data_IF_479678883486
#
_entry.id   IF_479678883486
#
_cell.length_a   1.000
_cell.length_b   1.000
_cell.length_c   1.000
_cell.angle_alpha   90.00
_cell.angle_beta   90.00
_cell.angle_gamma   90.00
#
_symmetry.space_group_name_H-M   'P 1'
#
loop_
_entity.id
_entity.type
_entity.pdbx_description
1 polymer ?
#
# COMPACT_ATOMS: atom_id res chain seq x y z
N UNK A 1 36.79 39.39 -38.29
CA UNK A 1 35.55 39.22 -38.55
C UNK A 1 34.94 37.82 -38.56
N UNK A 2 35.97 36.64 -37.81
CA UNK A 2 35.46 35.90 -37.72
C UNK A 2 34.59 35.19 -36.23
N UNK A 3 35.41 34.80 -35.75
CA UNK A 3 34.81 35.05 -33.83
C UNK A 3 33.10 35.49 -33.20
N UNK A 4 33.15 36.25 -34.18
CA UNK A 4 31.38 37.06 -33.72
C UNK A 4 30.73 36.06 -35.02
N UNK A 5 30.38 35.51 -35.20
CA UNK A 5 29.18 34.35 -36.26
C UNK A 5 29.08 32.76 -35.28
N UNK A 6 31.27 32.37 -34.57
CA UNK A 6 31.19 31.11 -34.45
C UNK A 6 30.16 31.22 -32.87
N UNK A 7 30.74 32.43 -32.19
CA UNK A 7 29.21 33.02 -31.23
C UNK A 7 27.57 32.61 -31.33
N UNK A 8 27.31 32.88 -31.92
CA UNK A 8 25.59 33.19 -32.33
C UNK A 8 25.41 32.01 -33.46
N UNK A 9 26.28 31.17 -33.75
CA UNK A 9 25.99 29.95 -34.18
C UNK A 9 26.21 28.87 -33.30
N UNK A 10 27.02 29.00 -31.97
CA UNK A 10 26.71 28.16 -31.31
C UNK A 10 25.72 28.21 -30.08
N UNK A 11 25.08 29.70 -30.11
CA UNK A 11 23.65 29.34 -29.40
C UNK A 11 22.52 29.11 -30.55
N UNK A 12 22.49 29.31 -31.48
CA UNK A 12 21.55 29.17 -32.40
C UNK A 12 21.33 27.44 -32.64
N UNK A 13 22.13 26.60 -32.60
CA UNK A 13 22.05 25.12 -32.22
C UNK A 13 21.29 24.80 -30.91
N UNK A 14 22.45 25.01 -30.02
CA UNK A 14 22.04 24.68 -28.68
C UNK A 14 20.59 24.78 -28.32
N UNK A 15 20.30 25.63 -28.27
CA UNK A 15 18.85 25.82 -27.76
C UNK A 15 17.70 25.57 -28.66
N UNK A 16 17.57 25.07 -30.40
CA UNK A 16 16.53 24.25 -30.53
C UNK A 16 16.36 22.46 -30.20
N UNK A 17 18.03 22.44 -30.42
CA UNK A 17 17.87 20.97 -29.53
C UNK A 17 17.53 20.69 -28.21
N UNK A 18 17.52 21.71 -27.13
CA UNK A 18 17.12 21.83 -25.81
C UNK A 18 15.72 21.92 -25.79
N UNK A 19 15.17 22.81 -26.45
CA UNK A 19 13.90 22.63 -26.92
C UNK A 19 13.01 21.43 -27.29
N UNK A 20 13.60 21.09 -28.11
CA UNK A 20 13.05 19.63 -28.99
C UNK A 20 13.15 18.57 -27.73
N UNK A 21 13.99 18.44 -26.80
CA UNK A 21 14.22 17.57 -26.14
C UNK A 21 13.18 17.45 -24.93
N UNK A 22 13.53 18.89 -24.67
CA UNK A 22 12.31 19.20 -23.13
C UNK A 22 11.07 19.18 -23.37
N UNK A 23 10.42 19.55 -24.77
CA UNK A 23 9.15 19.44 -25.53
C UNK A 23 8.67 17.80 -25.38
N UNK A 24 9.68 16.92 -25.87
CA UNK A 24 9.56 15.39 -26.36
C UNK A 24 9.75 14.88 -24.78
N UNK A 25 10.00 15.52 -23.62
CA UNK A 25 9.75 14.70 -22.12
C UNK A 25 8.69 15.02 -21.85
N UNK A 26 7.97 15.99 -21.57
CA UNK A 26 7.05 16.82 -21.44
C UNK A 26 5.83 16.04 -21.83
N UNK A 27 5.35 15.72 -23.42
CA UNK A 27 4.61 15.25 -24.22
C UNK A 27 4.80 13.58 -23.72
N UNK A 28 5.92 12.84 -23.24
CA UNK A 28 6.08 11.87 -22.84
C UNK A 28 5.45 11.63 -21.50
N UNK A 29 5.78 12.83 -20.84
CA UNK A 29 5.34 12.83 -19.46
C UNK A 29 3.92 12.98 -19.38
N UNK A 30 3.37 13.77 -20.30
CA UNK A 30 1.83 14.45 -20.29
C UNK A 30 1.16 13.01 -20.65
N UNK A 31 1.71 12.37 -21.12
CA UNK A 31 1.17 10.63 -21.92
C UNK A 31 0.88 10.14 -20.81
N UNK A 32 2.00 9.94 -19.95
CA UNK A 32 1.73 8.81 -18.77
C UNK A 32 0.97 9.79 -17.82
N UNK A 33 1.26 10.51 -17.70
CA UNK A 33 -0.09 11.07 -16.45
C UNK A 33 -1.42 10.95 -16.82
N UNK A 34 -1.61 11.04 -18.21
CA UNK A 34 -2.82 10.91 -18.72
C UNK A 34 -3.65 9.58 -18.88
N UNK A 35 -2.21 7.91 -18.91
CA UNK A 35 -2.71 6.90 -18.32
C UNK A 35 -2.59 6.61 -17.15
N UNK A 36 -1.86 7.22 -16.43
CA UNK A 36 -2.03 6.99 -15.21
C UNK A 36 -2.99 7.65 -14.11
N UNK A 37 -3.89 8.84 -14.91
CA UNK A 37 -4.72 9.27 -14.41
C UNK A 37 -6.31 8.05 -14.98
N UNK A 38 -6.23 7.62 -16.28
CA UNK A 38 -7.36 6.56 -16.39
C UNK A 38 -7.39 5.85 -15.81
N UNK A 39 -6.21 4.85 -15.73
CA UNK A 39 -6.48 4.01 -14.30
C UNK A 39 -6.69 3.94 -12.97
N UNK A 40 -6.13 5.36 -12.70
CA UNK A 40 -7.02 5.85 -11.48
C UNK A 40 -8.25 5.92 -11.19
N UNK A 41 -8.64 6.68 -12.67
CA UNK A 41 -10.71 6.75 -12.65
C UNK A 41 -11.25 5.45 -12.77
N UNK A 42 -10.80 4.51 -13.75
CA UNK A 42 -11.22 3.06 -13.40
C UNK A 42 -11.36 2.56 -12.16
N UNK A 43 -10.36 2.39 -11.34
CA UNK A 43 -10.62 1.90 -9.80
C UNK A 43 -11.38 2.76 -9.55
N UNK A 44 -11.92 4.13 -9.29
CA UNK A 44 -13.22 4.69 -8.51
C UNK A 44 -14.32 4.45 -8.94
N UNK A 45 -14.19 3.76 -9.97
CA UNK A 45 -15.73 3.02 -10.60
C UNK A 45 -15.68 1.74 -10.01
N UNK A 46 -15.16 1.08 -9.73
CA UNK A 46 -14.79 -0.54 -9.62
C UNK A 46 -15.03 -0.64 -8.22
N UNK A 47 -15.46 -0.20 -6.94
CA UNK A 47 -15.44 -0.71 -5.18
C UNK A 47 -14.87 -2.43 -5.20
N UNK A 48 -15.09 -3.10 -5.87
CA UNK A 48 -14.43 -4.22 -5.86
C UNK A 48 -13.01 -4.37 -5.83
N UNK A 49 -11.98 -4.33 -7.15
CA UNK A 49 -10.85 -4.00 -7.26
C UNK A 49 -10.14 -3.03 -6.85
N UNK A 50 -10.65 -2.17 -6.40
CA UNK A 50 -10.20 -1.04 -5.01
C UNK A 50 -9.82 -1.81 -4.12
N UNK A 51 -10.99 -2.11 -3.18
CA UNK A 51 -10.26 -3.67 -2.02
C UNK A 51 -9.25 -4.69 -2.73
N UNK A 52 -9.39 -5.07 -3.74
CA UNK A 52 -8.37 -6.47 -4.29
C UNK A 52 -7.18 -5.66 -3.93
N UNK A 53 -7.63 -4.24 -4.58
CA UNK A 53 -6.08 -4.17 -4.83
C UNK A 53 -5.57 -3.45 -3.02
N UNK A 54 -6.57 -2.80 -2.34
CA UNK A 54 -5.98 -2.51 -1.11
C UNK A 54 -4.90 -3.66 -0.14
N UNK A 55 -5.60 -4.63 -0.18
CA UNK A 55 -5.40 -6.83 0.19
C UNK A 55 -3.85 -6.59 -0.54
N UNK A 56 -3.69 -6.65 -1.98
CA UNK A 56 -2.90 -6.73 -2.76
C UNK A 56 -1.65 -5.94 -2.06
N UNK A 57 -1.82 -4.74 -1.94
CA UNK A 57 -0.66 -3.73 -1.38
C UNK A 57 -0.50 -4.44 0.39
N UNK A 58 -1.11 -4.53 0.77
CA UNK A 58 -0.89 -5.16 2.32
C UNK A 58 -0.15 -6.35 2.13
N UNK A 59 -0.68 -7.10 1.22
CA UNK A 59 0.31 -8.40 1.48
C UNK A 59 1.71 -8.23 0.44
N UNK A 60 1.85 -7.31 0.14
CA UNK A 60 3.41 -6.54 -0.83
C UNK A 60 3.76 -6.49 0.40
N UNK A 61 3.78 -5.73 1.54
CA UNK A 61 4.26 -4.82 2.42
C UNK A 61 4.40 -5.65 3.78
N UNK A 62 3.42 -7.04 3.87
CA UNK A 62 3.89 -7.72 5.34
C UNK A 62 4.95 -8.59 4.11
N UNK A 63 5.19 -9.15 3.28
CA UNK A 63 6.58 -9.91 2.83
C UNK A 63 6.15 -11.18 1.54
N UNK A 64 4.71 -11.07 1.12
CA UNK A 64 4.53 -12.09 0.04
C UNK A 64 4.73 -11.84 -1.43
N UNK A 65 5.33 -12.51 -1.62
CA UNK A 65 5.40 -13.12 -3.00
C UNK A 65 4.51 -12.80 -4.21
N UNK A 66 5.05 -12.18 -5.05
CA UNK A 66 3.68 -11.84 -5.98
C UNK A 66 3.03 -12.80 -6.18
N UNK A 67 3.61 -14.17 -6.70
CA UNK A 67 2.62 -15.75 -6.89
C UNK A 67 1.71 -16.19 -5.63
N UNK A 68 2.66 -15.71 -4.28
CA UNK A 68 1.80 -16.15 -3.71
C UNK A 68 0.18 -15.15 -3.10
N UNK A 69 0.35 -13.90 -3.35
CA UNK A 69 -0.62 -12.84 -3.90
C UNK A 69 -1.62 -13.21 -4.65
N UNK A 70 -1.05 -13.81 -5.92
CA UNK A 70 -2.22 -14.25 -6.81
C UNK A 70 -3.08 -15.23 -6.48
N UNK A 71 -2.62 -16.18 -5.74
CA UNK A 71 -3.28 -17.67 -5.29
C UNK A 71 -4.13 -16.90 -4.19
N UNK A 72 -4.05 -16.31 -3.32
CA UNK A 72 -4.72 -15.70 -2.59
C UNK A 72 -5.91 -15.34 -2.93
N UNK A 73 -5.66 -14.40 -4.40
CA UNK A 73 -7.34 -14.14 -5.24
C UNK A 73 -7.92 -14.84 -5.82
N UNK A 74 -6.94 -15.90 -6.47
CA UNK A 74 -7.87 -16.79 -6.96
C UNK A 74 -8.43 -17.87 -5.99
N UNK A 75 -8.43 -17.49 -4.69
CA UNK A 75 -9.86 -18.10 -3.28
C UNK A 75 -8.55 -19.02 -2.92
N UNK A 76 -7.31 -19.62 -3.49
CA UNK A 76 -6.71 -20.43 -2.13
C UNK A 76 -5.97 -20.15 -0.99
N UNK A 77 -5.98 -21.13 -0.41
CA UNK A 77 -5.50 -20.86 0.89
C UNK A 77 -3.85 -21.36 1.14
N UNK A 78 -2.77 -20.18 1.65
CA UNK A 78 -1.65 -20.77 1.29
C UNK A 78 -1.09 -21.33 2.68
N UNK A 79 -0.85 -22.42 2.74
CA UNK A 79 -0.33 -22.92 4.08
C UNK A 79 1.78 -23.10 4.50
N UNK A 80 1.82 -22.52 4.79
CA UNK A 80 3.23 -22.95 5.36
C UNK A 80 3.72 -23.06 7.47
N UNK A 81 4.60 -23.94 7.57
CA UNK A 81 4.98 -24.51 8.45
C UNK A 81 5.53 -23.16 9.09
N UNK A 82 6.31 -22.08 8.81
CA UNK A 82 6.35 -21.35 9.50
C UNK A 82 6.66 -19.79 8.12
N UNK A 83 6.04 -18.56 8.87
CA UNK A 83 6.94 -17.42 8.03
C UNK A 83 6.88 -16.11 9.01
N UNK A 84 8.17 -15.57 8.44
CA UNK A 84 7.96 -14.39 8.82
C UNK A 84 7.21 -12.83 8.03
N UNK A 85 6.68 -11.96 8.88
CA UNK A 85 5.72 -11.38 8.59
C UNK A 85 6.51 -9.65 8.92
N UNK A 86 6.27 -8.77 7.69
CA UNK A 86 6.72 -7.81 8.30
C UNK A 86 5.28 -6.86 8.70
N UNK A 87 5.63 -6.17 9.90
CA UNK A 87 4.54 -5.19 10.56
C UNK A 87 4.96 -3.95 10.00
N UNK A 88 3.86 -3.14 9.06
CA UNK A 88 4.59 -1.96 8.87
C UNK A 88 3.79 -1.01 9.57
N UNK A 89 3.01 -1.33 10.37
CA UNK A 89 2.28 -0.45 11.80
C UNK A 89 3.34 -0.17 12.31
N UNK A 90 4.09 -1.17 12.74
CA UNK A 90 5.28 -1.36 13.63
C UNK A 90 6.71 -1.48 13.30
N UNK A 91 6.65 -1.63 11.90
CA UNK A 91 7.83 -1.64 11.69
C UNK A 91 9.07 -2.37 12.09
N UNK A 92 8.74 -4.16 12.27
CA UNK A 92 8.90 -4.95 12.99
C UNK A 92 8.88 -6.37 12.64
N UNK A 93 9.34 -7.14 12.30
CA UNK A 93 9.00 -8.43 11.96
C UNK A 93 8.66 -9.87 12.76
N UNK A 94 7.77 -10.08 12.76
CA UNK A 94 7.33 -11.24 13.63
C UNK A 94 6.76 -12.65 12.95
N UNK A 95 7.40 -14.31 13.49
CA UNK A 95 7.32 -15.07 12.88
C UNK A 95 5.88 -15.58 13.62
N UNK A 96 5.19 -16.15 12.56
CA UNK A 96 3.96 -17.22 12.73
C UNK A 96 4.35 -18.88 12.66
N UNK A 97 3.79 -19.32 13.26
CA UNK A 97 4.00 -21.10 13.01
C UNK A 97 2.77 -21.75 12.00
N UNK A 98 2.69 -22.63 11.85
CA UNK A 98 1.48 -23.00 11.03
C UNK A 98 0.30 -22.47 10.59
N UNK A 99 1.22 -21.47 9.81
CA UNK A 99 0.84 -20.59 8.88
C UNK A 99 0.18 -20.88 8.02
N UNK A 100 -1.66 -20.31 8.19
CA UNK A 100 -2.31 -20.40 6.95
C UNK A 100 -3.27 -19.25 6.38
N UNK A 101 -2.48 -18.58 5.70
CA UNK A 101 -3.51 -17.46 5.09
C UNK A 101 -4.28 -17.67 3.87
N UNK A 102 -5.56 -16.55 4.22
CA UNK A 102 -6.98 -16.64 3.22
C UNK A 102 -6.95 -14.77 3.78
N UNK A 103 -7.78 -14.84 1.82
CA UNK A 103 -8.34 -13.88 2.16
C UNK A 103 -10.02 -14.14 2.18
N UNK A 104 -10.73 -13.61 2.60
CA UNK A 104 -11.98 -13.61 3.17
C UNK A 104 -12.81 -12.42 2.95
N UNK A 105 -14.16 -12.46 2.35
CA UNK A 105 -14.95 -11.12 3.02
C UNK A 105 -15.29 -11.03 3.45
N UNK A 106 -15.47 -9.81 4.42
CA UNK A 106 -15.64 -9.61 5.94
C UNK A 106 -17.35 -9.98 6.14
N UNK A 107 -17.51 -10.07 6.86
CA UNK A 107 -19.18 -10.88 7.31
C UNK A 107 -19.97 -9.93 7.66
N UNK A 108 -19.67 -8.57 7.74
CA UNK A 108 -20.15 -7.01 8.40
C UNK A 108 -20.25 -6.34 6.65
N UNK A 109 -19.55 -6.76 5.72
CA UNK A 109 -19.79 -5.95 4.51
C UNK A 109 -19.38 -6.78 3.26
N UNK A 110 -19.75 -7.39 2.79
CA UNK A 110 -19.66 -8.20 1.26
C UNK A 110 -18.31 -7.42 0.24
N UNK A 111 -18.48 -6.31 0.55
CA UNK A 111 -17.50 -5.32 -0.20
C UNK A 111 -16.30 -5.45 0.06
N UNK A 112 -16.13 -5.94 1.19
CA UNK A 112 -14.58 -5.64 2.08
C UNK A 112 -13.90 -6.74 2.33
N UNK A 113 -12.79 -7.17 2.11
CA UNK A 113 -11.86 -7.81 2.18
C UNK A 113 -10.90 -7.69 3.70
N UNK A 114 -10.29 -8.98 3.97
CA UNK A 114 -9.65 -9.37 5.18
C UNK A 114 -8.56 -10.21 4.67
N UNK A 115 -7.46 -10.20 5.18
CA UNK A 115 -6.36 -10.99 5.19
C UNK A 115 -5.87 -11.78 6.59
N UNK A 116 -6.91 -13.02 6.26
CA UNK A 116 -6.61 -13.63 7.58
C UNK A 116 -5.42 -14.40 7.83
N UNK A 117 -4.73 -14.78 9.07
CA UNK A 117 -3.92 -15.24 9.32
C UNK A 117 -4.10 -16.48 10.54
N UNK A 118 -5.00 -18.16 10.58
CA UNK A 118 -5.54 -19.01 11.26
C UNK A 118 -6.57 -18.48 11.78
N UNK A 119 -7.56 -18.04 10.52
CA UNK A 119 -8.59 -17.27 11.27
C UNK A 119 -8.72 -15.65 11.69
N UNK A 120 -7.69 -15.08 12.20
CA UNK A 120 -7.53 -14.19 13.19
C UNK A 120 -7.10 -12.63 11.83
N UNK A 121 -7.83 -12.08 11.93
CA UNK A 121 -7.36 -10.88 10.91
C UNK A 121 -5.96 -10.59 10.91
N UNK A 122 -4.78 -9.90 9.91
CA UNK A 122 -3.61 -10.29 10.28
C UNK A 122 -3.49 -9.15 10.77
N UNK A 123 -3.85 -7.94 10.85
CA UNK A 123 -3.78 -6.56 11.58
C UNK A 123 -3.63 -6.84 12.81
N UNK A 124 -4.53 -7.59 13.67
CA UNK A 124 -4.81 -7.82 14.84
C UNK A 124 -4.11 -8.57 15.49
N UNK A 125 -3.60 -9.63 14.32
CA UNK A 125 -2.31 -10.40 14.94
C UNK A 125 -0.81 -9.67 15.17
N UNK A 126 -1.17 -8.66 14.43
CA UNK A 126 0.15 -8.07 14.89
C UNK A 126 0.23 -7.14 15.89
N UNK A 127 -0.91 -6.55 16.03
CA UNK A 127 -0.92 -5.43 17.37
C UNK A 127 -0.84 -6.36 18.67
N UNK A 128 -1.26 -7.96 18.43
CA UNK A 128 -1.22 -8.95 19.58
C UNK A 128 0.54 -9.39 19.64
N UNK A 129 1.03 -9.28 18.68
CA UNK A 129 2.60 -9.85 18.46
C UNK A 129 2.95 -8.34 19.10
N UNK A 130 2.93 -7.41 18.56
CA UNK A 130 3.47 -6.53 19.17
C UNK A 130 3.43 -6.08 20.46
N UNK A 131 2.38 -6.60 21.35
CA UNK A 131 2.00 -5.93 22.55
C UNK A 131 2.60 -6.89 23.47
N UNK A 132 2.62 -8.33 22.81
CA UNK A 132 3.62 -9.26 23.52
C UNK A 132 5.23 -8.89 23.38
N UNK A 133 5.67 -8.08 22.27
CA UNK A 133 7.14 -8.07 22.44
C UNK A 133 7.20 -6.75 23.38
N UNK A 134 6.20 -5.73 23.17
CA UNK A 134 6.31 -4.41 24.74
C UNK A 134 6.37 -5.35 25.56
N UNK A 135 5.82 -5.91 25.88
CA UNK A 135 5.88 -6.30 27.86
C UNK A 135 7.12 -7.14 27.53
N UNK A 136 7.48 -7.66 27.07
CA UNK A 136 8.65 -8.56 26.92
C UNK A 136 9.92 -7.63 26.89
N UNK A 137 10.41 -6.52 26.82
CA UNK A 137 11.47 -5.49 26.63
C UNK A 137 11.04 -4.43 28.03
N UNK A 138 9.58 -4.49 28.25
CA UNK A 138 9.86 -3.53 29.80
C UNK A 138 9.08 -2.56 29.60
N UNK A 139 8.36 -2.55 28.16
CA UNK A 139 7.50 -1.30 28.03
C UNK A 139 6.26 -1.36 28.14
N UNK A 140 5.65 -0.35 29.54
CA UNK A 140 4.04 -0.82 29.88
C UNK A 140 3.47 0.62 28.41
N UNK A 141 3.12 0.17 27.58
CA UNK A 141 1.79 1.18 27.38
C UNK A 141 0.90 0.86 27.35
N UNK A 142 0.19 1.47 27.78
CA UNK A 142 -1.77 1.37 28.17
C UNK A 142 -2.37 1.30 27.09
N UNK A 143 -2.99 0.33 26.67
CA UNK A 143 -3.83 0.08 25.59
C UNK A 143 -4.77 1.59 25.26
N UNK A 144 -4.40 2.38 24.35
CA UNK A 144 -5.37 3.77 23.96
C UNK A 144 -6.60 2.73 23.55
N UNK A 145 -7.46 2.68 24.93
CA UNK A 145 -8.83 2.66 24.16
C UNK A 145 -9.62 3.71 23.46
N UNK A 146 -9.93 3.03 22.00
CA UNK A 146 -10.58 3.90 20.84
C UNK A 146 -11.61 4.67 21.30
N UNK A 147 -11.59 5.74 20.74
CA UNK A 147 -12.91 6.61 21.63
C UNK A 147 -14.20 6.23 21.42
N UNK A 148 -14.32 5.62 22.13
CA UNK A 148 -16.07 5.35 22.16
C UNK A 148 -16.73 5.69 23.52
N UNK A 149 -16.78 6.83 24.20
CA UNK A 149 -17.67 7.27 25.22
C UNK A 149 -17.59 8.66 25.06
N UNK A 150 -17.68 9.63 24.30
CA UNK A 150 -18.29 10.80 23.93
C UNK A 150 -19.31 11.38 23.12
N UNK A 151 -20.57 10.58 23.47
CA UNK A 151 -21.92 11.57 22.61
C UNK A 151 -23.02 10.66 23.83
N UNK A 152 -23.22 10.70 25.06
CA UNK A 152 -24.30 10.57 25.97
C UNK A 152 -23.58 11.35 27.52
N UNK A 153 -23.55 12.64 27.34
CA UNK A 153 -24.05 13.62 28.58
C UNK A 153 -24.88 14.77 27.50
N UNK A 154 -26.01 14.57 27.36
CA UNK A 154 -27.27 15.75 28.20
C UNK A 154 -27.00 17.23 27.71
N UNK A 155 -28.33 17.14 26.76
CA UNK A 155 -28.99 18.50 27.28
C UNK A 155 -30.27 18.30 27.49
N UNK A 156 -30.75 18.35 28.89
CA UNK A 156 -32.08 18.48 28.74
C UNK A 156 -32.34 20.23 29.97
N UNK A 157 -32.68 20.76 28.63
CA UNK A 157 -33.69 22.17 29.18
C UNK A 157 -34.86 22.18 27.98
#
# INVERSE_FOLDING_TARGET
MIYRYLTLFKQALIIPFCTFAVHHIYTKLVQLLTILKRQRYEIELFPMMKEQLRIADLCRKIGLAIESIKSLFEGKSLTAKSFSFFSPEHNQKFTAEDVRLEVEKEPDNPNKLRLNLNGVNILDWFRQKYQEFQKAIGIHIKPKKDAELAQNKGIKL
#
